data_IF_595895402470
#
_entry.id   IF_595895402470
#
_cell.length_a   1.000
_cell.length_b   1.000
_cell.length_c   1.000
_cell.angle_alpha   90.00
_cell.angle_beta   90.00
_cell.angle_gamma   90.00
#
_symmetry.space_group_name_H-M   'P 1'
#
loop_
_entity.id
_entity.type
_entity.pdbx_description
1 polymer ?
#
# COMPACT_ATOMS: atom_id res chain seq x y z
N UNK A 1 14.73 4.97 5.52
CA UNK A 1 15.86 5.09 6.33
C UNK A 1 15.24 4.77 7.49
N UNK A 2 15.88 4.23 8.43
CA UNK A 2 15.32 3.90 10.06
C UNK A 2 15.10 5.41 10.80
N UNK A 3 14.14 5.06 11.20
CA UNK A 3 13.38 6.36 12.24
C UNK A 3 14.70 5.97 13.53
N UNK A 4 14.72 7.25 14.13
CA UNK A 4 15.93 7.38 15.26
C UNK A 4 15.19 6.95 16.22
N UNK A 5 15.64 5.92 16.96
CA UNK A 5 15.17 5.38 18.33
C UNK A 5 13.73 4.46 18.33
N UNK A 6 13.38 3.91 16.89
CA UNK A 6 12.75 3.17 16.41
C UNK A 6 13.11 2.01 15.57
N UNK A 7 12.96 0.70 15.47
CA UNK A 7 13.00 -0.78 14.68
C UNK A 7 12.04 0.03 13.02
N UNK A 8 11.76 0.46 13.31
CA UNK A 8 10.75 1.16 11.66
C UNK A 8 11.51 1.60 10.94
N UNK A 9 11.15 1.68 9.49
CA UNK A 9 12.37 1.85 8.42
C UNK A 9 10.94 2.64 7.49
N UNK A 10 11.30 4.32 7.74
CA UNK A 10 10.85 4.51 6.85
C UNK A 10 11.16 5.18 5.24
N UNK A 11 10.20 5.02 3.89
CA UNK A 11 10.50 5.22 2.84
C UNK A 11 9.41 6.08 1.79
N UNK A 12 9.54 6.52 0.74
CA UNK A 12 8.40 6.85 -0.30
C UNK A 12 8.66 6.20 -1.23
N UNK A 13 7.37 5.54 -1.85
CA UNK A 13 7.47 4.64 -3.20
C UNK A 13 7.55 5.18 -4.51
N UNK A 14 8.48 4.92 -5.11
CA UNK A 14 9.13 5.28 -6.59
C UNK A 14 8.58 5.08 -7.37
N UNK A 15 7.37 4.76 -7.53
CA UNK A 15 5.69 4.89 -7.95
C UNK A 15 5.39 6.33 -8.60
N UNK A 16 6.04 7.13 -7.89
CA UNK A 16 5.55 8.87 -8.40
C UNK A 16 6.51 9.80 -9.20
N UNK A 17 7.47 8.43 -9.87
CA UNK A 17 8.51 8.80 -10.86
C UNK A 17 8.14 8.26 -12.17
N UNK A 18 7.63 8.68 -13.27
CA UNK A 18 6.92 7.96 -14.19
C UNK A 18 8.15 7.14 -14.70
N UNK A 19 8.15 5.90 -15.26
CA UNK A 19 8.79 4.99 -15.95
C UNK A 19 8.53 3.25 -15.99
N UNK A 20 8.49 3.12 -16.91
CA UNK A 20 7.88 1.78 -17.42
C UNK A 20 9.16 0.67 -17.65
N UNK A 21 10.35 1.08 -18.63
CA UNK A 21 11.38 0.16 -18.77
C UNK A 21 12.86 0.42 -17.63
N UNK A 22 13.54 -0.69 -17.47
CA UNK A 22 14.89 -0.46 -16.11
C UNK A 22 15.47 0.46 -16.40
N UNK A 23 15.69 0.99 -17.81
CA UNK A 23 16.51 2.24 -18.07
C UNK A 23 16.00 3.97 -17.47
N UNK A 24 14.28 3.97 -17.62
CA UNK A 24 13.97 5.21 -17.18
C UNK A 24 13.84 4.90 -15.64
N UNK A 25 13.65 4.07 -15.17
CA UNK A 25 13.51 3.77 -13.70
C UNK A 25 14.76 4.23 -12.66
N UNK A 26 15.83 3.74 -13.58
CA UNK A 26 17.22 3.63 -13.06
C UNK A 26 17.52 5.13 -12.94
N UNK A 27 17.27 6.02 -14.31
CA UNK A 27 17.54 7.40 -14.52
C UNK A 27 16.87 7.91 -13.61
N UNK A 28 15.69 7.83 -13.32
CA UNK A 28 14.51 8.69 -12.15
C UNK A 28 15.39 8.31 -10.90
N UNK A 29 16.40 6.93 -10.52
CA UNK A 29 16.65 6.94 -8.83
C UNK A 29 17.70 7.68 -9.30
N UNK A 30 18.67 7.96 -9.94
CA UNK A 30 19.71 8.59 -10.09
C UNK A 30 19.82 10.17 -9.86
N UNK A 31 18.28 10.61 -10.50
CA UNK A 31 17.87 12.33 -10.76
C UNK A 31 17.76 12.22 -9.60
N UNK A 32 16.85 11.88 -8.74
CA UNK A 32 15.90 12.21 -7.07
C UNK A 32 16.75 11.28 -6.02
N UNK A 33 17.21 10.72 -5.70
CA UNK A 33 17.47 9.72 -4.62
C UNK A 33 19.14 10.36 -3.95
N UNK A 34 19.95 10.90 -4.75
CA UNK A 34 21.16 11.66 -3.87
C UNK A 34 20.78 13.16 -3.09
N UNK A 35 19.64 13.55 -4.10
CA UNK A 35 19.31 14.78 -3.78
C UNK A 35 18.01 14.39 -2.69
N UNK A 36 17.11 13.85 -2.30
CA UNK A 36 16.74 13.60 -1.20
C UNK A 36 17.59 12.99 0.24
N UNK A 37 18.78 11.71 -0.12
CA UNK A 37 19.08 11.82 0.87
C UNK A 37 20.16 13.09 1.47
N UNK A 38 20.79 13.61 0.42
CA UNK A 38 21.01 14.93 1.17
C UNK A 38 20.35 15.81 1.80
N UNK A 39 19.21 15.69 1.71
CA UNK A 39 18.24 16.64 2.99
C UNK A 39 17.92 15.86 4.12
N UNK A 40 17.76 14.84 3.67
CA UNK A 40 16.77 14.18 4.65
C UNK A 40 17.55 13.23 5.67
N UNK A 41 18.88 12.80 4.58
CA UNK A 41 19.71 11.27 5.76
C UNK A 41 21.05 11.51 5.08
N UNK A 42 21.69 12.60 5.56
CA UNK A 42 23.26 12.98 4.78
C UNK A 42 23.92 12.00 5.49
N UNK A 43 24.01 11.79 6.31
CA UNK A 43 25.38 10.72 7.02
C UNK A 43 25.21 9.57 7.42
N UNK A 44 23.84 9.28 7.09
CA UNK A 44 23.04 7.63 7.55
C UNK A 44 22.49 6.92 6.20
N UNK A 45 22.42 5.74 6.30
CA UNK A 45 21.86 4.57 4.94
C UNK A 45 20.20 5.19 4.57
N UNK A 46 20.02 5.82 3.54
CA UNK A 46 18.74 5.97 2.94
C UNK A 46 17.75 4.56 2.26
N UNK A 47 16.93 4.74 2.60
CA UNK A 47 15.88 3.40 2.08
C UNK A 47 15.03 3.68 1.33
N UNK A 48 14.65 2.94 0.49
CA UNK A 48 13.52 2.76 -0.68
C UNK A 48 12.64 1.89 -0.84
N UNK A 49 11.46 2.64 -1.45
CA UNK A 49 10.70 1.50 -1.30
C UNK A 49 10.35 1.80 -3.30
N UNK A 50 10.73 0.63 -3.54
CA UNK A 50 11.19 0.46 -5.51
C UNK A 50 9.91 -0.04 -5.56
N UNK A 51 9.09 0.41 -6.60
CA UNK A 51 8.53 0.40 -7.78
C UNK A 51 8.69 0.34 -8.67
N UNK A 52 8.73 -1.28 -9.39
CA UNK A 52 8.64 -1.95 -10.55
C UNK A 52 8.06 -2.41 -11.55
N UNK A 53 7.21 -1.92 -12.48
CA UNK A 53 6.79 -3.02 -13.55
C UNK A 53 7.35 -3.99 -13.86
N UNK A 54 6.48 -4.81 -15.03
CA UNK A 54 6.64 -6.16 -14.84
C UNK A 54 7.72 -6.51 -16.35
N UNK A 55 7.73 -5.19 -17.36
CA UNK A 55 8.99 -5.09 -18.04
C UNK A 55 9.90 -4.68 -17.46
N UNK A 56 9.95 -3.30 -16.66
CA UNK A 56 11.35 -3.44 -15.43
C UNK A 56 11.45 -4.37 -14.99
N UNK A 57 11.13 -5.10 -14.33
CA UNK A 57 11.65 -6.67 -13.13
C UNK A 57 12.47 -7.04 -14.39
N UNK A 58 11.29 -7.57 -15.27
CA UNK A 58 12.49 -8.89 -15.95
C UNK A 58 13.62 -8.11 -16.91
N UNK A 59 13.59 -6.55 -17.30
CA UNK A 59 15.03 -6.08 -17.98
C UNK A 59 15.90 -5.73 -16.87
N UNK A 60 15.23 -5.81 -15.44
CA UNK A 60 16.32 -6.14 -14.03
C UNK A 60 17.09 -7.06 -14.20
N UNK A 61 16.37 -8.07 -14.21
CA UNK A 61 16.66 -9.35 -14.47
C UNK A 61 17.92 -9.88 -15.25
N UNK A 62 18.38 -9.03 -16.57
CA UNK A 62 18.94 -9.67 -17.57
C UNK A 62 20.52 -8.95 -17.71
N UNK A 63 20.88 -9.61 -17.93
CA UNK A 63 23.14 -9.86 -18.12
C UNK A 63 23.16 -8.91 -16.74
N UNK A 64 23.48 -7.35 -16.41
CA UNK A 64 24.82 -7.43 -15.07
C UNK A 64 23.82 -6.04 -14.40
N UNK A 65 22.31 -5.81 -14.96
CA UNK A 65 21.68 -4.90 -14.60
C UNK A 65 21.73 -4.86 -12.71
N UNK A 66 20.93 -6.07 -12.29
CA UNK A 66 20.56 -6.25 -10.83
C UNK A 66 22.43 -6.15 -10.03
N UNK A 67 23.44 -6.34 -10.67
CA UNK A 67 24.54 -6.01 -10.18
C UNK A 67 24.81 -4.60 -10.30
N UNK A 68 24.46 -4.06 -11.17
CA UNK A 68 25.00 -2.52 -11.15
C UNK A 68 24.22 -2.18 -10.24
N UNK A 69 22.59 -2.30 -10.23
CA UNK A 69 21.99 -1.74 -9.59
C UNK A 69 22.64 -1.73 -7.85
N UNK A 70 22.83 -2.88 -7.69
CA UNK A 70 23.43 -3.05 -5.99
C UNK A 70 24.54 -2.44 -5.95
N UNK A 71 26.12 -2.16 -7.17
CA UNK A 71 26.74 -1.60 -6.67
C UNK A 71 26.60 0.05 -6.58
N UNK A 72 25.38 0.59 -7.71
CA UNK A 72 25.03 1.96 -7.52
C UNK A 72 24.10 2.18 -6.01
N UNK A 73 23.53 1.37 -5.91
CA UNK A 73 23.35 1.64 -3.95
C UNK A 73 24.31 1.48 -2.41
N UNK A 74 25.09 1.16 -3.27
CA UNK A 74 26.82 1.03 -2.06
C UNK A 74 26.94 2.23 -1.84
N UNK A 75 27.21 2.75 -3.46
CA UNK A 75 27.95 3.93 -3.57
C UNK A 75 27.58 4.85 -2.84
N UNK A 76 26.19 4.99 -3.26
CA UNK A 76 25.35 6.27 -2.76
C UNK A 76 24.79 5.75 -1.19
N UNK A 77 25.28 4.82 -0.37
CA UNK A 77 24.84 4.57 0.75
C UNK A 77 23.32 4.33 0.79
N UNK A 78 22.68 3.38 0.09
CA UNK A 78 21.27 3.27 -0.15
C UNK A 78 20.90 1.79 0.11
N UNK A 79 19.62 1.50 0.66
CA UNK A 79 19.38 0.34 0.35
C UNK A 79 17.92 -0.16 -0.03
N UNK A 80 17.29 -1.10 0.08
CA UNK A 80 16.30 -1.42 -0.87
C UNK A 80 15.41 -2.80 0.72
N UNK A 81 14.66 -2.21 0.63
CA UNK A 81 13.49 -3.11 1.95
C UNK A 81 12.17 -3.36 1.57
N UNK A 82 11.61 -2.60 0.74
CA UNK A 82 10.38 -3.14 -0.37
C UNK A 82 10.45 -2.47 -1.43
N UNK A 83 9.37 -3.90 -2.10
CA UNK A 83 9.13 -3.15 -3.57
C UNK A 83 7.86 -3.07 -3.15
N UNK A 84 6.80 -1.93 -4.25
CA UNK A 84 5.54 -1.64 -4.65
C UNK A 84 5.43 -2.85 -6.37
N UNK A 85 4.47 -3.67 -6.12
CA UNK A 85 4.46 -4.98 -6.95
C UNK A 85 3.21 -4.51 -7.58
N UNK A 86 3.00 -3.27 -7.45
CA UNK A 86 1.71 -2.79 -8.36
C UNK A 86 1.59 -1.31 -8.23
N UNK A 87 1.02 -1.05 -9.79
CA UNK A 87 0.35 -2.08 -10.82
C UNK A 87 1.43 -2.55 -11.84
N UNK A 88 1.08 -3.69 -12.37
CA UNK A 88 2.01 -4.69 -13.07
C UNK A 88 2.27 -4.08 -14.18
N UNK A 89 1.73 -3.19 -14.99
CA UNK A 89 2.08 -2.22 -16.38
C UNK A 89 2.30 -0.73 -15.92
N UNK A 90 2.31 -0.09 -17.61
CA UNK A 90 1.96 1.64 -17.05
C UNK A 90 1.03 1.81 -16.21
N UNK A 91 1.61 2.79 -15.53
CA UNK A 91 0.52 3.48 -14.33
C UNK A 91 0.43 5.05 -14.94
N UNK A 92 0.83 5.72 -15.88
CA UNK A 92 0.84 6.98 -15.77
C UNK A 92 0.60 7.08 -17.50
N UNK A 93 -0.28 8.19 -17.97
CA UNK A 93 -0.58 8.66 -18.87
C UNK A 93 -1.67 8.12 -19.64
N UNK A 94 -2.14 7.00 -19.67
CA UNK A 94 -3.79 6.39 -19.72
C UNK A 94 -4.87 6.37 -19.03
N UNK A 95 -5.69 5.95 -19.54
CA UNK A 95 -6.87 5.88 -19.03
C UNK A 95 -6.72 4.32 -18.59
N UNK A 96 -6.51 3.77 -17.27
CA UNK A 96 -6.68 2.90 -16.74
C UNK A 96 -8.33 2.40 -15.95
N UNK A 97 -7.95 2.78 -15.52
CA UNK A 97 -9.54 2.36 -14.51
C UNK A 97 -9.23 1.04 -14.17
N UNK A 98 -10.34 -0.22 -14.41
CA UNK A 98 -10.30 -1.02 -13.35
C UNK A 98 -9.71 -1.89 -14.33
N UNK A 99 -8.39 -1.58 -15.04
CA UNK A 99 -7.51 -2.38 -15.79
C UNK A 99 -6.35 -2.54 -15.11
N UNK A 100 -6.32 -1.49 -14.33
CA UNK A 100 -4.63 -1.11 -13.33
C UNK A 100 -5.19 -2.70 -12.05
N UNK A 101 -5.74 -3.94 -12.11
CA UNK A 101 -6.42 -4.96 -11.74
C UNK A 101 -5.57 -6.16 -12.28
N UNK A 102 -5.29 -6.11 -13.85
CA UNK A 102 -5.08 -6.55 -15.03
C UNK A 102 -3.44 -6.88 -15.04
N UNK A 103 -2.90 -8.12 -14.99
CA UNK A 103 -3.42 -9.47 -14.18
C UNK A 103 -3.47 -9.28 -13.12
N UNK A 104 -4.30 -10.22 -12.43
CA UNK A 104 -5.07 -10.44 -11.24
C UNK A 104 -4.35 -11.70 -10.84
N UNK A 105 -4.85 -12.16 -9.41
CA UNK A 105 -3.89 -13.19 -9.11
C UNK A 105 -4.49 -14.43 -9.45
N UNK A 106 -5.47 -14.51 -10.68
CA UNK A 106 -6.12 -15.84 -11.37
C UNK A 106 -5.29 -15.88 -12.35
N UNK A 107 -4.70 -14.98 -12.94
CA UNK A 107 -3.75 -15.56 -14.32
C UNK A 107 -2.45 -15.78 -13.57
N UNK A 108 -1.90 -16.75 -14.36
CA UNK A 108 -0.15 -16.76 -14.12
C UNK A 108 0.66 -15.49 -14.51
N UNK A 109 0.80 -14.99 -15.30
CA UNK A 109 1.14 -13.08 -15.45
C UNK A 109 1.48 -12.91 -13.98
N UNK A 110 0.72 -12.32 -13.17
CA UNK A 110 0.57 -11.79 -12.07
C UNK A 110 1.80 -12.90 -11.13
N UNK A 111 1.57 -14.07 -11.13
CA UNK A 111 2.50 -14.76 -9.63
C UNK A 111 4.23 -14.87 -10.75
N UNK A 112 4.16 -15.09 -11.68
CA UNK A 112 5.77 -14.90 -12.53
C UNK A 112 6.01 -13.80 -12.60
N UNK A 113 5.22 -12.45 -12.80
CA UNK A 113 5.71 -11.11 -12.29
C UNK A 113 6.20 -11.09 -10.69
N UNK A 114 5.50 -11.79 -9.22
CA UNK A 114 5.77 -11.48 -8.30
C UNK A 114 6.96 -12.30 -8.25
N UNK A 115 6.89 -13.74 -8.60
CA UNK A 115 8.55 -14.07 -8.70
C UNK A 115 9.65 -13.36 -8.96
N UNK A 116 9.50 -12.37 -10.24
CA UNK A 116 10.63 -11.82 -10.59
C UNK A 116 10.94 -10.47 -9.57
N UNK A 117 9.77 -9.80 -9.02
CA UNK A 117 10.01 -9.17 -7.77
C UNK A 117 10.90 -9.83 -6.44
N UNK A 118 10.28 -10.80 -6.36
CA UNK A 118 10.95 -11.53 -5.17
C UNK A 118 12.74 -12.43 -5.30
N UNK A 119 13.11 -12.67 -6.36
CA UNK A 119 14.07 -12.36 -6.70
C UNK A 119 15.32 -11.55 -6.97
N UNK A 120 14.43 -10.50 -7.14
CA UNK A 120 15.36 -8.83 -6.96
C UNK A 120 14.83 -8.59 -5.69
N UNK A 121 14.33 -8.33 -4.96
CA UNK A 121 14.60 -8.23 -3.76
C UNK A 121 15.22 -9.15 -2.38
N UNK A 122 15.43 -10.23 -2.96
CA UNK A 122 16.09 -11.17 -2.33
C UNK A 122 17.76 -10.91 -2.49
N UNK A 123 17.95 -10.18 -3.63
CA UNK A 123 19.27 -9.95 -3.92
C UNK A 123 20.02 -8.62 -3.05
N UNK A 124 19.04 -7.79 -3.14
CA UNK A 124 19.02 -5.87 -2.87
C UNK A 124 18.68 -5.93 -0.94
N UNK A 125 17.88 -7.06 -0.88
CA UNK A 125 18.02 -6.96 0.92
C UNK A 125 19.03 -7.36 1.60
N UNK A 126 19.54 -6.10 2.50
CA UNK A 126 20.19 -6.50 3.39
C UNK A 126 20.33 -7.43 4.42
N UNK A 127 21.54 -7.31 5.15
CA UNK A 127 21.08 -8.59 6.20
C UNK A 127 20.42 -8.31 7.42
N UNK A 128 19.72 -9.04 8.04
CA UNK A 128 19.12 -8.37 9.33
C UNK A 128 18.02 -7.70 8.83
N UNK A 129 17.56 -7.52 7.76
CA UNK A 129 16.12 -6.83 7.39
C UNK A 129 15.21 -7.88 6.85
N UNK A 130 13.86 -7.95 7.08
CA UNK A 130 13.05 -8.48 6.42
C UNK A 130 12.37 -7.60 5.03
N UNK A 131 12.02 -8.61 4.10
CA UNK A 131 11.86 -7.65 2.86
C UNK A 131 10.37 -7.44 2.70
N UNK A 132 9.43 -6.57 2.22
CA UNK A 132 7.99 -6.51 1.65
C UNK A 132 7.48 -6.19 0.33
N UNK A 133 7.02 -6.92 -0.09
CA UNK A 133 6.38 -7.00 -1.61
C UNK A 133 4.15 -6.47 -1.56
N UNK A 134 4.15 -5.31 -1.75
CA UNK A 134 2.88 -5.38 -1.82
C UNK A 134 2.28 -5.60 -3.06
N UNK A 135 1.09 -5.89 -3.14
CA UNK A 135 0.17 -6.50 -4.26
C UNK A 135 -1.17 -6.31 -3.93
N UNK A 136 -1.79 -6.16 -5.06
CA UNK A 136 -3.31 -6.45 -5.33
C UNK A 136 -4.09 -7.33 -4.46
N UNK A 137 -5.50 -6.74 -3.79
CA UNK A 137 -6.78 -7.31 -3.30
C UNK A 137 -7.39 -8.78 -4.18
N UNK A 138 -5.93 -9.54 -4.29
CA UNK A 138 -6.49 -10.54 -4.96
C UNK A 138 -7.45 -10.44 -6.51
N UNK A 139 -7.64 -9.67 -6.91
CA UNK A 139 -8.87 -9.38 -8.35
C UNK A 139 -9.59 -7.82 -8.17
N UNK A 140 -10.46 -7.64 -8.62
CA UNK A 140 -11.53 -6.85 -8.53
C UNK A 140 -12.91 -7.46 -8.49
N UNK A 141 -13.67 -6.94 -7.59
CA UNK A 141 -15.84 -7.75 -7.29
C UNK A 141 -16.40 -6.98 -8.51
N UNK A 142 -16.38 -6.03 -8.80
CA UNK A 142 -17.30 -5.80 -10.07
C UNK A 142 -16.67 -6.93 -11.19
N UNK A 143 -16.07 -7.76 -11.70
CA UNK A 143 -15.53 -8.59 -12.37
C UNK A 143 -16.58 -9.88 -12.44
N UNK A 144 -16.95 -10.19 -10.83
CA UNK A 144 -17.61 -11.56 -10.83
C UNK A 144 -19.21 -11.23 -10.97
N UNK A 145 -20.06 -11.99 -11.69
CA UNK A 145 -21.25 -12.41 -11.23
C UNK A 145 -21.29 -13.53 -10.25
N UNK A 146 -21.75 -13.52 -9.32
CA UNK A 146 -22.15 -14.75 -8.62
C UNK A 146 -20.82 -15.23 -7.09
N UNK A 147 -21.66 -15.79 -6.73
CA UNK A 147 -20.56 -16.53 -5.46
C UNK A 147 -19.55 -17.41 -6.23
N UNK A 148 -20.15 -18.10 -6.86
CA UNK A 148 -19.10 -19.06 -7.52
C UNK A 148 -18.03 -18.72 -8.19
N UNK A 149 -18.37 -17.93 -9.11
CA UNK A 149 -16.96 -17.33 -9.92
C UNK A 149 -15.90 -16.68 -8.95
N UNK A 150 -16.77 -15.99 -7.94
CA UNK A 150 -15.52 -15.46 -7.08
C UNK A 150 -14.58 -16.40 -5.93
N UNK A 151 -15.33 -17.53 -5.58
CA UNK A 151 -14.87 -18.70 -5.11
C UNK A 151 -13.62 -19.74 -5.63
N UNK A 152 -14.73 -19.53 -7.08
CA UNK A 152 -12.84 -20.12 -8.26
C UNK A 152 -11.98 -19.17 -7.92
N UNK A 153 -11.93 -17.45 -8.21
CA UNK A 153 -11.12 -17.06 -7.97
C UNK A 153 -10.24 -16.83 -6.75
N UNK A 154 -10.71 -17.20 -5.69
CA UNK A 154 -10.02 -17.30 -4.55
C UNK A 154 -9.18 -18.63 -4.40
N UNK A 155 -9.63 -19.43 -4.89
CA UNK A 155 -9.47 -20.72 -4.99
C UNK A 155 -7.79 -20.79 -5.74
N UNK A 156 -8.28 -20.15 -6.99
CA UNK A 156 -6.70 -20.12 -7.94
C UNK A 156 -5.75 -19.44 -7.51
N UNK A 157 -6.09 -17.87 -7.20
CA UNK A 157 -5.23 -17.10 -6.19
C UNK A 157 -4.86 -17.97 -5.21
N UNK A 158 -5.20 -18.63 -4.45
CA UNK A 158 -4.21 -19.10 -3.14
C UNK A 158 -3.66 -20.02 -3.77
N UNK A 159 -3.79 -20.81 -5.10
CA UNK A 159 -2.98 -22.09 -5.60
C UNK A 159 -1.47 -21.35 -6.17
N UNK A 160 -1.76 -19.88 -6.76
CA UNK A 160 -0.69 -19.25 -6.95
C UNK A 160 -0.10 -18.40 -5.91
N UNK A 161 -0.45 -18.08 -4.63
CA UNK A 161 0.28 -17.41 -3.64
C UNK A 161 0.43 -19.09 -3.26
N UNK A 162 0.51 -19.87 -3.13
CA UNK A 162 1.07 -20.95 -2.06
C UNK A 162 2.76 -21.54 -2.93
N UNK A 163 2.71 -21.32 -4.47
CA UNK A 163 3.54 -21.56 -4.96
C UNK A 163 5.15 -20.99 -4.88
N UNK A 164 4.50 -19.28 -4.56
CA UNK A 164 5.46 -18.25 -4.10
C UNK A 164 5.78 -18.71 -2.98
N UNK A 165 5.18 -18.98 -2.22
CA UNK A 165 5.44 -19.49 -0.31
C UNK A 165 6.62 -20.74 -0.33
N UNK A 166 6.64 -21.29 -1.71
CA UNK A 166 7.46 -22.12 -1.27
C UNK A 166 8.65 -21.45 -2.03
N UNK A 167 8.52 -20.78 -2.35
CA UNK A 167 9.99 -19.99 -3.16
C UNK A 167 10.41 -19.31 -2.37
N UNK A 168 9.98 -18.62 -1.60
CA UNK A 168 10.13 -17.96 -0.60
C UNK A 168 10.87 -18.61 1.21
N UNK A 169 10.06 -19.55 1.15
CA UNK A 169 10.86 -20.48 1.97
C UNK A 169 12.11 -20.69 2.10
N UNK A 170 12.38 -21.30 0.42
CA UNK A 170 13.69 -22.04 -0.12
C UNK A 170 14.42 -20.95 -0.12
N UNK A 171 14.49 -19.88 -0.50
CA UNK A 171 15.24 -18.29 -0.33
C UNK A 171 15.18 -17.95 1.32
N UNK A 172 14.72 -18.65 2.36
CA UNK A 172 15.02 -18.27 3.80
C UNK A 172 15.91 -18.90 4.01
N UNK A 173 15.72 -20.08 3.92
CA UNK A 173 16.37 -21.08 4.28
C UNK A 173 17.67 -21.11 3.70
N UNK A 174 18.11 -20.85 2.03
CA UNK A 174 19.04 -20.42 1.66
C UNK A 174 20.02 -19.06 2.08
N UNK A 175 19.23 -18.17 2.50
CA UNK A 175 19.71 -16.05 2.44
C UNK A 175 19.32 -16.35 4.11
N UNK A 176 18.70 -17.17 5.14
CA UNK A 176 18.24 -15.96 6.11
C UNK A 176 17.52 -15.18 6.33
N UNK A 177 17.57 -14.64 4.29
CA UNK A 177 16.38 -13.81 4.37
C UNK A 177 14.74 -14.09 4.64
N UNK A 178 13.95 -13.59 5.00
CA UNK A 178 12.58 -13.56 4.97
C UNK A 178 12.00 -12.22 4.27
N UNK A 179 11.05 -12.67 3.28
CA UNK A 179 10.62 -11.62 2.56
C UNK A 179 8.92 -12.13 2.74
N UNK A 180 7.91 -10.95 2.71
CA UNK A 180 6.61 -11.07 2.55
C UNK A 180 5.95 -10.35 1.06
N UNK A 181 4.61 -11.28 0.83
CA UNK A 181 3.72 -10.39 0.47
C UNK A 181 2.54 -10.23 1.21
N UNK A 182 2.79 -8.90 1.20
CA UNK A 182 1.65 -7.96 1.72
C UNK A 182 0.07 -8.24 0.40
N UNK A 183 -0.86 -8.53 0.78
CA UNK A 183 -2.19 -8.24 0.04
C UNK A 183 -2.15 -7.15 0.15
N UNK A 184 -2.80 -5.83 -0.45
CA UNK A 184 -3.62 -4.98 -0.01
C UNK A 184 -4.88 -4.86 -0.38
N UNK A 185 -5.47 -5.13 0.78
CA UNK A 185 -7.26 -4.46 0.53
C UNK A 185 -7.52 -3.05 0.54
N UNK A 186 -8.42 -3.26 -0.71
CA UNK A 186 -8.59 -1.64 -1.09
C UNK A 186 -10.41 -1.60 -1.76
N UNK A 187 -10.95 -0.50 -1.92
CA UNK A 187 -12.56 -0.67 -2.45
C UNK A 187 -12.76 -1.64 -3.84
N UNK A 188 -13.79 -2.11 -3.47
CA UNK A 188 -14.13 -2.55 -4.52
C UNK A 188 -13.17 -3.65 -4.92
N UNK A 189 -12.14 -3.95 -4.11
CA UNK A 189 -10.92 -5.19 -4.42
C UNK A 189 -12.22 -6.39 -3.87
N UNK A 190 -11.73 -7.48 -4.18
CA UNK A 190 -12.03 -8.70 -4.26
C UNK A 190 -12.13 -9.28 -2.78
N UNK A 191 -11.25 -8.82 -1.85
CA UNK A 191 -10.58 -8.19 -0.70
C UNK A 191 -10.44 -6.99 -0.21
N UNK A 192 -11.88 -6.33 0.01
CA UNK A 192 -11.97 -4.74 0.38
C UNK A 192 -11.57 -4.33 1.83
N UNK A 193 -11.77 -5.20 2.92
CA UNK A 193 -11.81 -4.61 4.33
C UNK A 193 -11.08 -6.03 5.34
N UNK A 194 -11.03 -5.45 6.26
CA UNK A 194 -10.64 -6.57 7.14
C UNK A 194 -11.51 -8.05 7.47
N UNK A 195 -12.65 -7.89 7.35
CA UNK A 195 -13.97 -8.84 7.70
C UNK A 195 -13.30 -9.81 6.33
N UNK A 196 -13.69 -8.97 5.13
CA UNK A 196 -13.44 -10.36 3.89
C UNK A 196 -11.84 -10.68 3.93
N UNK A 197 -10.60 -10.35 4.36
CA UNK A 197 -9.23 -10.30 4.31
C UNK A 197 -9.06 -11.46 5.57
N UNK A 198 -9.71 -11.70 6.60
CA UNK A 198 -9.92 -12.75 7.86
C UNK A 198 -10.81 -13.47 7.15
N UNK A 199 -11.76 -13.74 6.68
CA UNK A 199 -12.82 -14.75 5.86
C UNK A 199 -11.61 -15.53 4.92
N UNK A 200 -10.73 -14.79 3.79
CA UNK A 200 -10.06 -15.25 2.85
C UNK A 200 -9.01 -15.92 3.49
N UNK A 201 -8.70 -15.44 4.49
CA UNK A 201 -7.18 -16.11 5.24
C UNK A 201 -7.61 -17.79 5.98
N UNK A 202 -8.52 -17.69 6.26
CA UNK A 202 -9.52 -18.33 7.42
C UNK A 202 -10.18 -19.91 6.33
N UNK A 203 -10.43 -19.20 5.26
CA UNK A 203 -11.71 -20.33 4.49
C UNK A 203 -10.70 -20.88 3.28
N UNK A 204 -9.41 -20.04 2.68
CA UNK A 204 -9.06 -19.87 1.56
C UNK A 204 -7.35 -20.46 1.57
N UNK A 205 -7.04 -19.12 2.14
CA UNK A 205 -5.10 -18.82 1.85
C UNK A 205 -4.86 -20.84 2.99
N UNK A 206 -5.06 -20.10 3.89
CA UNK A 206 -4.53 -21.17 5.37
C UNK A 206 -5.38 -22.87 4.72
N UNK A 207 -6.29 -22.87 4.46
CA UNK A 207 -6.44 -24.34 4.70
C UNK A 207 -6.23 -25.25 3.22
N UNK A 208 -6.44 -24.67 2.09
CA UNK A 208 -6.44 -24.51 0.52
C UNK A 208 -4.86 -24.82 0.29
N UNK A 209 -4.18 -23.66 0.80
CA UNK A 209 -2.77 -23.48 0.38
C UNK A 209 -2.04 -24.31 1.55
N UNK A 210 -2.07 -24.04 2.81
CA UNK A 210 -1.14 -25.37 3.09
C UNK A 210 -1.38 -27.07 2.70
N UNK A 211 -2.52 -27.57 2.23
CA UNK A 211 -2.51 -28.39 1.60
C UNK A 211 -1.49 -28.50 0.39
N UNK A 212 -1.48 -27.80 -0.15
CA UNK A 212 -1.10 -27.18 -1.35
C UNK A 212 0.60 -27.66 -1.28
N UNK A 213 1.38 -26.92 -0.30
CA UNK A 213 2.41 -26.96 0.03
C UNK A 213 2.63 -27.85 1.00
N UNK A 214 1.95 -29.03 1.51
CA UNK A 214 2.14 -30.10 1.84
C UNK A 214 2.66 -31.13 0.94
N UNK A 215 1.88 -31.19 0.24
CA UNK A 215 2.31 -31.66 -1.36
C UNK A 215 2.88 -31.11 -1.69
N UNK A 216 4.06 -30.49 -1.97
CA UNK A 216 4.57 -29.95 -2.70
C UNK A 216 6.24 -30.11 -2.05
N UNK A 217 6.08 -29.58 -0.67
CA UNK A 217 7.26 -29.99 0.14
C UNK A 217 7.76 -30.87 0.88
N UNK A 218 6.35 -31.55 0.84
CA UNK A 218 6.31 -33.10 2.43
C UNK A 218 6.83 -32.36 4.10
N UNK A 219 5.96 -31.37 4.02
CA UNK A 219 5.87 -30.85 5.44
C UNK A 219 4.95 -31.26 5.83
N UNK A 220 4.70 -31.11 7.60
CA UNK A 220 3.50 -31.26 7.92
C UNK A 220 2.60 -30.41 7.89
N UNK A 221 1.09 -30.32 7.92
CA UNK A 221 0.49 -29.65 7.58
C UNK A 221 0.46 -28.12 8.67
N UNK A 222 0.72 -27.79 10.03
CA UNK A 222 1.37 -26.80 10.84
C UNK A 222 2.39 -26.80 10.37
N UNK A 223 3.51 -26.86 9.72
CA UNK A 223 4.57 -26.46 9.44
C UNK A 223 4.37 -25.17 8.21
N UNK A 224 3.32 -26.39 7.05
CA UNK A 224 3.11 -24.92 5.95
C UNK A 224 1.74 -24.15 5.95
N UNK A 225 1.38 -24.21 7.03
CA UNK A 225 0.31 -22.95 8.12
C UNK A 225 1.06 -22.07 8.11
N UNK A 226 1.73 -22.27 9.25
CA UNK A 226 2.95 -21.82 9.79
C UNK A 226 4.18 -21.00 8.69
N UNK A 227 4.41 -21.01 7.52
CA UNK A 227 4.45 -20.40 5.89
C UNK A 227 3.78 -19.67 5.36
N UNK A 228 2.93 -20.44 5.56
CA UNK A 228 1.93 -18.97 4.67
C UNK A 228 1.38 -18.25 5.46
N UNK A 229 1.03 -18.00 7.08
CA UNK A 229 0.97 -16.75 8.02
C UNK A 229 2.62 -15.75 7.82
N UNK A 230 3.87 -16.56 7.70
CA UNK A 230 5.01 -16.00 7.76
C UNK A 230 5.20 -15.24 6.82
N UNK A 231 4.76 -15.99 5.30
CA UNK A 231 5.12 -15.26 4.10
C UNK A 231 3.92 -14.61 3.37
N UNK A 232 2.94 -14.51 3.60
CA UNK A 232 1.35 -13.80 3.34
C UNK A 232 0.96 -13.13 4.45
N UNK A 233 1.05 -11.62 3.95
CA UNK A 233 0.44 -10.25 5.50
C UNK A 233 0.03 -9.83 4.49
N UNK A 234 -0.19 -7.97 5.32
CA UNK A 234 -1.48 -7.59 4.88
C UNK A 234 -0.23 -6.36 4.55
N UNK A 235 -0.41 -5.49 3.88
CA UNK A 235 -0.25 -4.13 3.37
C UNK A 235 -1.23 -3.01 4.06
N UNK A 236 -1.28 -2.23 4.61
CA UNK A 236 -2.22 -1.55 5.42
C UNK A 236 -1.67 -0.53 4.71
N UNK A 237 -2.79 -0.06 3.65
CA UNK A 237 -2.86 1.36 3.36
C UNK A 237 -3.85 1.73 4.04
N UNK A 238 -3.49 3.44 4.91
CA UNK A 238 -4.59 4.23 5.89
C UNK A 238 -5.17 4.88 4.51
N UNK A 239 -5.13 4.77 3.41
CA UNK A 239 -6.27 5.66 2.53
C UNK A 239 -7.38 4.53 2.08
N UNK A 240 -7.07 3.58 1.63
CA UNK A 240 -7.63 1.91 1.57
C UNK A 240 -9.00 1.48 2.85
N UNK A 241 -8.25 1.61 4.17
CA UNK A 241 -9.13 1.30 5.28
C UNK A 241 -9.62 2.57 5.93
N UNK A 242 -9.13 3.73 5.39
CA UNK A 242 -10.29 4.89 5.47
C UNK A 242 -11.68 5.12 4.90
N UNK A 243 -11.19 4.89 3.68
CA UNK A 243 -12.29 4.78 2.67
C UNK A 243 -12.97 3.80 3.16
N UNK A 244 -12.68 2.53 3.82
CA UNK A 244 -13.57 1.41 4.32
C UNK A 244 -14.58 2.14 5.49
N UNK A 245 -14.25 3.09 5.65
CA UNK A 245 -15.01 3.11 7.31
C UNK A 245 -14.63 2.27 8.63
N UNK A 246 -13.37 2.10 8.22
CA UNK A 246 -12.67 1.31 9.62
C UNK A 246 -11.61 1.97 10.62
N UNK A 247 -12.00 1.52 11.64
CA UNK A 247 -10.93 2.40 12.46
C UNK A 247 -9.39 1.82 12.65
N UNK A 248 -8.26 2.35 12.55
CA UNK A 248 -6.95 1.44 12.59
C UNK A 248 -6.99 0.24 13.70
N UNK A 249 -7.60 0.94 14.92
CA UNK A 249 -7.21 0.14 16.32
C UNK A 249 -8.34 -1.52 16.19
N UNK A 250 -9.54 -1.23 15.35
CA UNK A 250 -10.23 -1.85 14.85
C UNK A 250 -9.63 -2.97 14.11
N UNK A 251 -9.10 -2.53 13.40
CA UNK A 251 -8.68 -3.33 11.92
C UNK A 251 -7.31 -4.26 12.46
N UNK A 252 -6.46 -3.60 12.55
CA UNK A 252 -5.10 -3.87 13.22
C UNK A 252 -5.25 -5.07 14.83
N UNK A 253 -6.40 -4.62 15.58
CA UNK A 253 -6.48 -5.30 16.45
C UNK A 253 -6.98 -6.75 16.20
N UNK A 254 -8.19 -7.09 15.43
CA UNK A 254 -8.73 -7.69 14.29
C UNK A 254 -7.66 -9.09 13.71
N UNK A 255 -6.63 -8.08 12.99
CA UNK A 255 -5.92 -8.81 12.21
C UNK A 255 -4.73 -9.20 13.04
N UNK A 256 -4.27 -8.68 14.13
CA UNK A 256 -3.51 -9.77 15.28
C UNK A 256 -3.85 -10.85 15.66
N UNK A 257 -5.51 -10.43 16.55
CA UNK A 257 -5.95 -11.69 16.80
C UNK A 257 -6.30 -12.48 16.24
N UNK A 258 -6.02 -12.46 14.65
CA UNK A 258 -6.42 -13.80 13.55
C UNK A 258 -5.23 -14.15 13.34
N UNK A 259 -3.83 -13.72 13.88
CA UNK A 259 -2.01 -14.49 13.78
C UNK A 259 -1.83 -13.79 12.16
N UNK A 260 -2.49 -12.33 11.55
CA UNK A 260 -2.24 -12.27 10.07
C UNK A 260 -1.64 -11.03 10.54
N UNK A 261 -0.31 -11.45 9.78
CA UNK A 261 0.96 -10.17 9.86
C UNK A 261 0.93 -8.95 9.19
N UNK A 262 1.53 -7.72 9.73
CA UNK A 262 1.40 -6.61 8.79
C UNK A 262 2.69 -6.75 7.71
N UNK A 263 3.01 -7.00 6.88
CA UNK A 263 3.66 -6.86 5.64
C UNK A 263 4.58 -5.02 5.56
N UNK A 264 3.97 -4.48 5.85
CA UNK A 264 3.90 -2.94 5.86
C UNK A 264 2.91 -1.59 5.69
N UNK A 265 2.80 -0.98 6.31
CA UNK A 265 1.85 0.21 6.48
C UNK A 265 2.28 1.24 5.39
N UNK A 266 1.64 1.74 4.08
CA UNK A 266 1.49 2.54 3.11
C UNK A 266 0.84 4.01 3.69
N UNK A 267 1.64 4.91 3.74
CA UNK A 267 1.15 6.20 4.25
C UNK A 267 0.23 6.63 3.53
N UNK A 268 -1.17 6.90 3.09
CA UNK A 268 -1.62 7.52 2.16
C UNK A 268 -3.01 8.38 3.01
N UNK A 269 -3.81 9.11 2.01
CA UNK A 269 -5.05 9.45 2.81
C UNK A 269 -5.83 10.10 1.75
N UNK A 270 -7.41 9.45 2.24
CA UNK A 270 -8.31 9.89 1.41
C UNK A 270 -8.93 11.03 1.11
N UNK A 271 -9.44 11.40 0.33
CA UNK A 271 -10.03 12.93 0.17
C UNK A 271 -11.76 12.57 1.08
N UNK A 272 -12.10 13.27 2.39
CA UNK A 272 -12.85 13.17 2.80
C UNK A 272 -13.65 14.44 3.37
N UNK A 273 -15.13 14.67 2.90
CA UNK A 273 -16.40 15.47 2.60
C UNK A 273 -17.64 15.23 3.70
N UNK A 274 -18.00 16.16 4.90
CA UNK A 274 -19.08 16.21 5.24
C UNK A 274 -20.19 16.76 4.43
N UNK A 275 -21.78 15.97 4.08
CA UNK A 275 -22.56 16.31 3.58
C UNK A 275 -23.50 17.57 3.58
N UNK A 276 -22.98 18.81 3.39
CA UNK A 276 -24.22 20.09 3.85
C UNK A 276 -25.46 19.74 3.78
N UNK A 277 -26.54 20.61 4.95
CA UNK A 277 -27.65 20.11 4.71
C UNK A 277 -28.73 21.24 3.43
N UNK A 278 -27.74 22.31 3.53
CA UNK A 278 -28.66 23.11 2.20
C UNK A 278 -27.77 22.80 0.93
N UNK A 279 -28.72 23.11 -0.32
CA UNK A 279 -28.32 23.29 -0.97
C UNK A 279 -27.09 23.78 -2.07
N UNK A 280 -26.94 25.15 -1.67
CA UNK A 280 -25.96 25.90 -2.30
C UNK A 280 -24.87 25.04 -1.86
N UNK A 281 -24.52 24.81 -0.76
CA UNK A 281 -23.24 24.28 -0.07
C UNK A 281 -23.14 22.95 -0.95
N UNK A 282 -23.95 21.96 -1.18
CA UNK A 282 -24.38 20.87 -1.93
C UNK A 282 -23.70 21.44 -2.94
N UNK A 283 -23.84 22.33 -4.09
CA UNK A 283 -23.35 22.94 -5.84
C UNK A 283 -22.04 23.09 -5.47
N UNK A 284 -21.78 23.97 -4.37
CA UNK A 284 -20.25 24.04 -4.14
C UNK A 284 -19.65 22.83 -3.76
N UNK A 285 -19.85 22.02 -3.15
CA UNK A 285 -19.17 21.13 -2.65
C UNK A 285 -18.92 20.01 -4.42
N UNK A 286 -19.86 20.17 -5.07
CA UNK A 286 -20.30 18.92 -6.27
C UNK A 286 -19.19 20.04 -6.96
N UNK A 287 -18.66 21.73 -7.25
CA UNK A 287 -18.11 21.71 -8.09
C UNK A 287 -16.42 22.10 -7.84
N UNK A 288 -16.43 21.64 -6.43
CA UNK A 288 -14.86 21.05 -6.02
C UNK A 288 -14.39 19.77 -6.19
N UNK A 289 -15.37 18.84 -6.17
CA UNK A 289 -14.45 17.49 -6.52
C UNK A 289 -15.03 17.67 -7.81
N UNK A 290 -15.48 18.14 -8.66
CA UNK A 290 -15.68 17.90 -10.21
C UNK A 290 -14.06 17.61 -10.94
N UNK A 291 -12.84 18.39 -10.05
CA UNK A 291 -11.24 18.33 -10.91
C UNK A 291 -11.01 17.15 -9.97
N UNK A 292 -11.84 16.40 -9.39
CA UNK A 292 -10.87 14.88 -9.19
C UNK A 292 -11.62 13.77 -9.90
N UNK A 293 -12.77 14.00 -10.18
CA UNK A 293 -13.79 13.22 -11.02
C UNK A 293 -12.62 13.03 -12.35
N UNK A 294 -11.60 12.70 -12.52
CA UNK A 294 -10.43 12.05 -13.57
C UNK A 294 -10.30 11.07 -14.27
N UNK A 295 -10.36 11.22 -15.40
CA UNK A 295 -10.44 10.01 -16.16
C UNK A 295 -9.56 8.79 -15.95
N UNK A 296 -8.58 8.52 -15.60
CA UNK A 296 -7.00 7.94 -15.90
C UNK A 296 -7.29 6.58 -14.34
N UNK A 297 -7.57 6.75 -13.19
CA UNK A 297 -7.68 5.96 -12.17
C UNK A 297 -9.41 5.76 -11.47
N UNK A 298 -9.25 5.12 -11.31
CA UNK A 298 -10.48 4.89 -10.30
C UNK A 298 -10.54 5.72 -8.76
N UNK A 299 -11.59 6.36 -8.62
CA UNK A 299 -11.92 7.20 -7.21
C UNK A 299 -13.20 6.70 -6.74
N UNK A 300 -12.91 5.59 -6.22
CA UNK A 300 -14.06 4.49 -5.34
C UNK A 300 -14.55 5.41 -4.08
N UNK A 301 -16.07 5.72 -4.57
CA UNK A 301 -16.44 6.40 -3.67
C UNK A 301 -17.54 5.51 -2.48
N UNK A 302 -17.15 5.83 -1.23
CA UNK A 302 -18.16 5.54 -0.08
C UNK A 302 -18.80 6.62 0.66
N UNK A 303 -19.82 5.93 0.86
CA UNK A 303 -21.30 7.30 1.35
C UNK A 303 -21.91 6.50 2.22
N UNK A 304 -21.13 7.11 3.76
CA UNK A 304 -22.12 6.52 4.56
C UNK A 304 -22.88 7.29 5.44
N UNK A 305 -24.20 6.54 5.49
CA UNK A 305 -25.49 7.28 6.19
C UNK A 305 -25.96 7.34 7.16
N UNK A 306 -26.60 8.06 7.92
CA UNK A 306 -26.59 8.17 9.40
C UNK A 306 -26.72 6.88 10.47
N UNK A 307 -27.50 5.34 9.91
CA UNK A 307 -27.56 4.70 10.28
C UNK A 307 -26.64 3.86 10.29
N UNK A 308 -25.48 4.09 9.70
CA UNK A 308 -24.17 3.56 9.40
C UNK A 308 -24.14 2.68 7.90
N UNK A 309 -24.93 2.87 7.43
CA UNK A 309 -25.47 1.92 6.12
C UNK A 309 -23.93 2.54 5.09
N UNK A 310 -23.32 1.39 4.22
CA UNK A 310 -22.19 2.16 3.87
C UNK A 310 -23.10 2.10 2.10
N UNK A 311 -22.91 3.45 1.40
CA UNK A 311 -23.01 2.82 -0.37
C UNK A 311 -22.06 2.95 -1.09
N UNK A 312 -21.85 1.77 -2.01
CA UNK A 312 -20.57 2.16 -2.67
C UNK A 312 -20.87 2.98 -4.24
N UNK A 313 -19.73 3.72 -4.54
CA UNK A 313 -19.94 4.31 -6.00
C UNK A 313 -18.41 3.41 -6.67
N UNK A 314 -18.72 3.34 -7.76
CA UNK A 314 -17.09 2.82 -8.53
C UNK A 314 -16.47 3.83 -8.52
N UNK A 315 -16.95 5.06 -8.92
CA UNK A 315 -16.03 5.95 -10.06
C UNK A 315 -16.78 7.33 -9.16
N UNK A 316 -16.01 8.83 -8.51
CA UNK A 316 -16.52 10.00 -8.07
C UNK A 316 -17.29 10.17 -9.11
N UNK A 317 -17.18 10.25 -10.67
CA UNK A 317 -17.61 10.71 -12.06
C UNK A 317 -19.28 10.14 -11.84
N UNK A 318 -19.35 8.61 -11.04
CA UNK A 318 -20.49 7.87 -11.17
C UNK A 318 -21.25 8.51 -9.66
N UNK A 319 -20.85 8.94 -8.71
CA UNK A 319 -21.14 9.50 -7.51
C UNK A 319 -22.16 11.05 -7.88
N UNK A 320 -20.83 11.78 -8.27
CA UNK A 320 -20.92 13.22 -8.17
C UNK A 320 -22.80 13.59 -8.87
N UNK A 321 -23.38 12.87 -9.80
CA UNK A 321 -24.53 12.91 -10.06
C UNK A 321 -25.30 13.02 -8.98
N UNK A 322 -25.43 12.01 -7.72
CA UNK A 322 -26.09 12.17 -6.59
C UNK A 322 -25.48 12.67 -5.51
N UNK A 323 -24.79 13.96 -5.48
CA UNK A 323 -24.63 14.66 -4.74
C UNK A 323 -25.59 15.02 -3.99
N UNK A 324 -26.05 15.99 -4.61
CA UNK A 324 -27.65 16.85 -4.35
C UNK A 324 -28.52 16.28 -3.89
N UNK A 325 -28.36 15.25 -4.14
CA UNK A 325 -29.77 14.47 -4.09
C UNK A 325 -29.65 13.19 -2.58
N UNK A 326 -28.65 13.30 -2.29
CA UNK A 326 -27.33 12.30 -1.04
C UNK A 326 -28.24 12.21 -0.12
N UNK A 327 -28.90 11.61 0.94
CA UNK A 327 -29.01 11.27 2.29
C UNK A 327 -28.02 10.88 3.14
N UNK A 328 -26.66 10.69 2.28
CA UNK A 328 -25.64 10.25 3.05
C UNK A 328 -24.84 11.27 3.23
N UNK A 329 -24.06 11.25 5.22
CA UNK A 329 -23.73 12.09 5.99
C UNK A 329 -22.01 12.48 5.35
N UNK A 330 -21.49 11.44 4.97
CA UNK A 330 -20.34 11.85 4.43
C UNK A 330 -19.98 10.67 3.67
N UNK A 331 -18.95 11.42 2.14
CA UNK A 331 -18.48 10.53 1.84
C UNK A 331 -16.69 10.36 1.58
N UNK A 332 -16.41 9.55 1.38
CA UNK A 332 -14.71 8.81 1.14
C UNK A 332 -14.65 8.78 0.10
N UNK A 333 -13.60 8.83 -0.90
CA UNK A 333 -12.78 9.28 -1.58
C UNK A 333 -12.26 8.65 -2.06
N UNK A 334 -11.73 7.63 -2.20
CA UNK A 334 -10.56 6.90 -3.13
C UNK A 334 -9.16 7.51 -4.02
N UNK A 335 -8.17 8.17 -3.37
CA UNK A 335 -7.75 8.89 -3.74
C UNK A 335 -6.42 9.74 -2.84
N UNK A 336 -5.19 9.71 -3.31
CA UNK A 336 -3.84 9.61 -2.60
C UNK A 336 -3.29 10.65 -2.29
N UNK A 337 -4.12 11.79 -1.80
CA UNK A 337 -3.61 13.00 -1.39
C UNK A 337 -2.75 13.16 -0.44
N UNK A 338 -1.95 14.42 -0.45
CA UNK A 338 -0.87 14.63 0.39
C UNK A 338 -1.01 13.94 1.65
N UNK A 339 -0.26 13.60 2.43
CA UNK A 339 -0.37 13.23 3.94
C UNK A 339 -0.27 14.13 4.83
N UNK A 340 0.11 15.27 4.72
CA UNK A 340 0.70 16.65 5.28
C UNK A 340 -0.52 17.46 5.42
N UNK A 341 -1.19 17.57 4.92
CA UNK A 341 -2.79 18.54 4.50
C UNK A 341 -3.87 18.07 5.01
N UNK A 342 -4.71 18.66 6.05
CA UNK A 342 -5.83 18.15 6.73
C UNK A 342 -7.00 18.82 5.88
N UNK A 343 -6.95 19.80 4.97
CA UNK A 343 -7.55 20.17 4.24
C UNK A 343 -7.13 21.06 3.15
N UNK A 344 -7.80 20.83 1.82
CA UNK A 344 -7.21 21.45 0.33
C UNK A 344 -8.46 22.18 -0.22
N UNK A 345 -8.81 23.16 0.32
CA UNK A 345 -9.60 24.05 -0.32
C UNK A 345 -11.03 24.44 0.31
N UNK A 346 -11.27 23.92 1.59
CA UNK A 346 -12.64 22.90 1.98
C UNK A 346 -12.98 21.30 1.75
N UNK A 347 -12.10 21.06 0.87
CA UNK A 347 -12.33 19.07 1.13
C UNK A 347 -10.89 18.82 2.13
N UNK A 348 -11.59 17.94 3.13
CA UNK A 348 -10.95 17.30 4.00
C UNK A 348 -10.09 16.10 3.81
N UNK A 349 -9.18 15.82 4.28
CA UNK A 349 -8.24 14.25 4.33
C UNK A 349 -8.89 13.54 5.17
N UNK A 350 -8.79 12.16 5.16
CA UNK A 350 -8.55 11.17 5.87
C UNK A 350 -6.81 11.11 7.02
N UNK A 351 -6.43 12.09 6.55
CA UNK A 351 -5.14 12.21 7.55
C UNK A 351 -5.11 12.04 9.22
N UNK A 352 -6.78 12.17 9.92
CA UNK A 352 -6.85 11.54 11.51
C UNK A 352 -6.45 10.03 11.20
N UNK A 353 -7.18 9.63 10.53
CA UNK A 353 -6.86 7.81 10.46
C UNK A 353 -5.70 7.62 10.31
N UNK A 354 -4.67 8.23 9.22
CA UNK A 354 -3.16 7.80 9.27
C UNK A 354 -1.92 8.29 10.79
N UNK A 355 -2.64 9.66 11.40
CA UNK A 355 -2.18 10.13 12.78
C UNK A 355 -2.44 9.04 13.78
N UNK A 356 -3.52 7.68 14.07
CA UNK A 356 -4.20 7.32 14.54
C UNK A 356 -3.46 5.83 14.18
N UNK A 357 -3.40 5.51 13.11
CA UNK A 357 -2.26 4.46 12.84
C UNK A 357 -0.74 4.20 13.12
N UNK A 358 -0.26 5.68 13.07
CA UNK A 358 1.09 5.98 13.60
C UNK A 358 1.46 5.89 15.16
N UNK A 359 0.31 6.32 15.82
CA UNK A 359 0.49 6.54 17.05
C UNK A 359 0.08 4.94 17.75
N UNK A 360 -0.82 3.97 17.00
CA UNK A 360 -0.99 2.71 17.05
C UNK A 360 0.38 1.73 17.09
N UNK A 361 1.20 2.12 15.81
CA UNK A 361 2.20 1.20 15.50
C UNK A 361 3.40 1.63 16.38
N UNK A 362 3.22 2.84 17.30
CA UNK A 362 4.41 3.10 18.15
C UNK A 362 4.54 2.57 19.71
N UNK A 363 2.83 2.15 20.04
CA UNK A 363 2.64 1.10 21.24
C UNK A 363 2.30 -0.57 21.00
N UNK A 364 2.29 -0.41 19.46
CA UNK A 364 2.23 -1.93 19.22
C UNK A 364 3.36 -1.88 17.94
N UNK A 365 4.25 -2.68 18.09
CA UNK A 365 5.42 -3.13 16.91
C UNK A 365 5.11 -4.19 16.25
N UNK A 366 4.24 -3.90 15.44
CA UNK A 366 3.57 -5.10 14.43
C UNK A 366 3.55 -4.96 12.84
N UNK A 367 4.63 -3.95 12.76
CA UNK A 367 5.49 -3.65 11.44
C UNK A 367 6.83 -3.52 11.48
N UNK A 368 7.32 -2.92 10.01
CA UNK A 368 8.82 -2.92 10.93
C UNK A 368 9.65 -2.02 9.64
N UNK A 369 8.10 -1.91 8.03
CA UNK A 369 8.11 -0.81 7.28
C UNK A 369 6.84 -0.04 7.40
N UNK A 370 7.36 1.22 6.86
CA UNK A 370 6.26 2.42 6.55
C UNK A 370 6.80 3.25 5.36
N UNK A 371 5.87 3.16 4.36
CA UNK A 371 5.99 3.61 2.81
C UNK A 371 4.76 5.35 2.86
N UNK A 372 5.42 5.87 2.68
CA UNK A 372 4.76 7.14 2.30
C UNK A 372 4.17 6.97 0.38
N UNK A 373 2.94 7.14 0.44
CA UNK A 373 2.62 6.28 -1.44
C UNK A 373 1.48 7.14 -1.92
N UNK A 374 2.06 8.55 -2.02
CA UNK A 374 1.34 10.17 -2.72
C UNK A 374 1.46 9.92 -4.02
N UNK A 375 0.80 9.81 -4.93
CA UNK A 375 0.90 9.91 -6.40
C UNK A 375 0.33 10.82 -7.19
N UNK A 376 -0.46 11.88 -6.38
CA UNK A 376 -1.26 12.80 -7.37
C UNK A 376 -1.00 14.37 -7.60
N UNK A 377 0.39 14.37 -7.04
CA UNK A 377 0.64 16.16 -7.05
C UNK A 377 0.30 17.09 -8.56
N UNK A 378 0.21 16.24 -9.63
CA UNK A 378 0.04 16.48 -10.58
C UNK A 378 -1.60 17.41 -10.76
N UNK A 379 -2.54 16.38 -10.42
CA UNK A 379 -3.78 16.39 -10.57
C UNK A 379 -4.35 17.01 -9.39
N UNK A 380 -3.38 17.77 -8.06
CA UNK A 380 -3.76 19.11 -7.30
C UNK A 380 -4.31 20.33 -8.15
N UNK A 381 -4.76 21.41 -7.26
CA UNK A 381 -4.98 22.49 -7.96
C UNK A 381 -3.21 23.11 -7.90
N UNK A 382 -3.56 24.06 -8.86
CA UNK A 382 -2.18 24.46 -9.23
C UNK A 382 -1.26 25.07 -8.35
N UNK A 383 -2.24 25.89 -7.29
CA UNK A 383 -1.93 26.93 -6.01
C UNK A 383 -1.09 25.65 -4.81
N UNK A 384 -1.26 24.33 -5.14
CA UNK A 384 -0.77 23.36 -3.87
C UNK A 384 0.39 22.41 -4.60
N UNK A 385 0.51 22.99 -5.83
CA UNK A 385 1.13 22.53 -6.38
C UNK A 385 2.67 22.62 -6.35
N UNK A 386 3.64 21.51 -5.81
CA UNK A 386 5.18 21.62 -5.22
C UNK A 386 5.87 20.87 -6.49
N UNK A 387 7.15 21.08 -6.57
CA UNK A 387 8.13 20.37 -7.04
C UNK A 387 8.05 19.30 -6.47
N UNK A 388 8.70 17.90 -7.46
CA UNK A 388 8.20 16.70 -6.60
C UNK A 388 9.12 16.39 -5.48
N UNK A 389 10.13 16.57 -5.58
CA UNK A 389 11.54 15.98 -4.43
C UNK A 389 11.28 17.20 -3.21
N UNK A 390 10.81 18.52 -3.08
CA UNK A 390 10.30 19.02 -2.49
C UNK A 390 8.88 18.45 -1.67
N UNK A 391 8.11 18.22 -2.17
CA UNK A 391 6.62 17.60 -1.87
C UNK A 391 7.34 16.33 -1.25
N UNK A 392 7.74 15.60 -1.78
CA UNK A 392 8.23 13.68 -0.45
C UNK A 392 8.94 14.69 0.07
N UNK A 393 10.27 15.56 0.20
CA UNK A 393 10.75 16.09 1.50
C UNK A 393 9.95 16.42 2.58
N UNK A 394 8.86 17.29 2.31
CA UNK A 394 7.73 17.57 3.26
C UNK A 394 6.94 16.55 3.71
N UNK A 395 6.41 15.07 3.27
CA UNK A 395 5.86 14.38 3.87
C UNK A 395 6.77 13.36 4.59
N UNK A 396 8.18 13.28 4.55
CA UNK A 396 9.28 12.72 4.95
C UNK A 396 9.14 13.28 6.20
N UNK A 397 9.34 14.37 6.27
CA UNK A 397 9.63 15.66 7.57
C UNK A 397 7.72 15.89 8.29
N UNK A 398 6.59 15.48 8.16
CA UNK A 398 5.78 15.30 8.72
C UNK A 398 5.36 14.09 9.34
N UNK A 399 6.01 12.76 8.59
CA UNK A 399 5.94 11.59 9.18
C UNK A 399 6.97 11.78 10.63
N UNK A 400 7.96 11.92 10.26
CA UNK A 400 8.81 12.22 11.32
C UNK A 400 8.76 12.82 12.60
N UNK A 401 7.92 14.05 11.87
CA UNK A 401 7.56 15.35 13.39
C UNK A 401 6.80 14.69 14.40
N UNK A 402 5.35 13.14 13.77
CA UNK A 402 4.71 12.25 14.07
C UNK A 402 5.00 11.97 15.12
N UNK A 403 6.14 11.00 14.91
CA UNK A 403 6.98 10.48 15.91
C UNK A 403 7.53 10.92 17.08
N UNK A 404 8.10 11.86 17.12
CA UNK A 404 8.58 12.71 18.02
C UNK A 404 7.67 13.96 19.03
N UNK A 405 6.52 14.17 18.37
CA UNK A 405 5.37 14.76 18.70
C UNK A 405 4.92 13.66 19.89
N UNK A 406 4.99 12.37 19.58
CA UNK A 406 4.51 11.13 20.17
C UNK A 406 5.37 11.03 21.49
N UNK A 407 6.58 10.60 21.10
CA UNK A 407 7.27 10.53 22.18
C UNK A 407 7.27 11.51 23.09
N UNK A 408 7.43 13.11 23.20
CA UNK A 408 7.37 13.91 23.62
C UNK A 408 6.14 13.91 24.46
N UNK A 409 5.04 13.34 23.93
CA UNK A 409 3.43 13.51 25.12
C UNK A 409 3.86 12.48 26.12
N UNK A 410 4.80 11.25 25.61
CA UNK A 410 4.51 9.79 26.70
C UNK A 410 5.34 10.17 27.44
N UNK A 411 6.91 11.29 27.23
CA UNK A 411 7.54 11.36 28.48
C UNK A 411 6.71 12.33 29.63
N UNK A 412 6.33 13.43 28.75
CA UNK A 412 5.31 14.15 29.82
C UNK A 412 4.21 13.76 31.07
N UNK A 413 3.46 12.73 30.14
CA UNK A 413 2.69 11.95 31.05
C UNK A 413 3.38 11.32 32.37
N UNK A 414 4.85 10.74 31.81
CA UNK A 414 5.35 9.38 32.56
C UNK A 414 6.19 10.34 33.82
N UNK A 415 6.16 11.76 33.10
CA UNK A 415 6.91 12.67 34.48
C UNK A 415 5.27 13.23 35.54
N UNK A 416 4.20 12.89 35.01
CA UNK A 416 3.16 13.17 35.66
C UNK A 416 2.71 12.43 36.82
N UNK A 417 3.61 11.42 36.20
CA UNK A 417 2.56 9.61 37.24
C UNK A 417 3.86 9.45 38.21
N UNK A 418 5.09 10.18 37.76
CA UNK A 418 6.56 9.63 39.30
C UNK A 418 6.63 11.25 39.83
#
# INVERSE_FOLDING_TARGET
MQIAHSPLHLTYCTNIHPGETWAQVFANLQAHLPRLKSKLSPDRPFGIGLRLGAIAAEQLLQSTNLVQLQQWLTVHNLYVFTLNGFPYGNFHGEVIKDQVYRPDWTARDRAYYTQNLIQILAVLLPEGIEGSISTLPISYKPWFTGRDAMVLALTQATGHLANLVALLNNIAQKTGKVIHLGLEPEPDGLIENTEELVAFFKHFLIPKGAQQLKKQLGLQIETTERLLYQHIKVCYDTCHFAVEFETPQEALGKLTQSGIGISKIQLSSAIEVEIPQNQPDRLALQKRLQPFAESTYLHQVIAQHQDGHLQRYRDLGQALPHLLNTKAQQWRTHFHVPIFLEDYGGLKSTQTHLIQTLSYIQSHPICQHLEIETYTWDVLPTDLQLDIDTAIEREYRWVLQQFESDRARRRSIAHIIN
#
